data_IF_954670551312
#
_entry.id   IF_954670551312
#
_cell.length_a   1.000
_cell.length_b   1.000
_cell.length_c   1.000
_cell.angle_alpha   90.00
_cell.angle_beta   90.00
_cell.angle_gamma   90.00
#
_symmetry.space_group_name_H-M   'P 1'
#
loop_
_entity.id
_entity.type
_entity.pdbx_description
1 polymer ?
#
# COMPACT_ATOMS: atom_id res chain seq x y z
N UNK A 1 7.11 6.91 -2.34
CA UNK A 1 6.35 7.66 -2.77
C UNK A 1 4.74 6.94 -3.06
N UNK A 2 3.65 7.31 -2.89
CA UNK A 2 2.46 7.05 -3.48
C UNK A 2 2.44 7.77 -4.68
N UNK A 3 1.88 7.18 -5.55
CA UNK A 3 1.52 7.58 -6.68
C UNK A 3 -0.05 7.92 -6.77
N UNK A 4 -0.20 9.42 -7.40
CA UNK A 4 -1.01 10.10 -8.15
C UNK A 4 -2.10 9.03 -7.91
N UNK A 5 -3.14 9.50 -7.14
CA UNK A 5 -4.32 9.01 -6.80
C UNK A 5 -5.32 9.71 -7.61
N UNK A 6 -5.97 9.87 -8.68
CA UNK A 6 -6.71 10.22 -9.35
C UNK A 6 -7.82 9.17 -9.62
N UNK A 7 -9.24 9.79 -9.47
CA UNK A 7 -10.71 9.16 -9.96
C UNK A 7 -11.21 9.92 -11.03
N UNK A 8 -11.87 9.13 -12.30
CA UNK A 8 -12.52 9.94 -13.03
C UNK A 8 -14.26 10.18 -12.75
N UNK A 9 -14.48 11.25 -12.63
CA UNK A 9 -16.00 10.85 -12.30
C UNK A 9 -16.86 11.95 -13.33
N UNK A 10 -17.57 11.18 -13.79
CA UNK A 10 -18.14 11.99 -14.95
C UNK A 10 -17.67 12.91 -15.84
N UNK A 11 -16.40 12.20 -16.54
CA UNK A 11 -15.05 12.66 -17.52
C UNK A 11 -14.52 14.31 -16.83
N UNK A 12 -14.80 14.29 -15.67
CA UNK A 12 -13.86 14.86 -15.02
C UNK A 12 -12.97 14.19 -13.99
N UNK A 13 -11.46 14.58 -13.99
CA UNK A 13 -10.65 14.08 -13.07
C UNK A 13 -10.21 14.97 -11.80
N UNK A 14 -10.59 14.07 -10.64
CA UNK A 14 -10.08 14.48 -9.15
C UNK A 14 -8.97 13.89 -8.62
N UNK A 15 -8.24 14.59 -8.00
CA UNK A 15 -7.54 14.52 -7.28
C UNK A 15 -7.46 13.52 -5.73
N UNK A 16 -7.45 12.77 -5.11
CA UNK A 16 -7.07 12.25 -4.12
C UNK A 16 -5.34 12.66 -3.28
N UNK A 17 -5.42 13.15 -2.26
CA UNK A 17 -4.63 13.46 -1.28
C UNK A 17 -3.47 12.29 -1.34
N UNK A 18 -2.09 12.88 -1.27
CA UNK A 18 -1.03 12.10 -1.30
C UNK A 18 -0.76 12.17 0.04
N UNK A 19 -1.21 12.62 1.38
CA UNK A 19 -0.51 12.49 2.26
C UNK A 19 -1.66 11.58 3.28
N UNK A 20 -3.17 12.07 2.57
CA UNK A 20 -4.46 11.27 3.83
C UNK A 20 -4.96 10.81 2.52
N UNK A 21 -5.33 9.76 1.83
CA UNK A 21 -5.94 8.81 0.79
C UNK A 21 -7.39 8.91 1.04
N UNK A 22 -7.99 10.21 2.64
CA UNK A 22 -9.12 10.11 2.77
C UNK A 22 -9.66 11.61 2.52
N UNK A 23 -9.04 12.32 1.79
CA UNK A 23 -9.05 13.62 1.25
C UNK A 23 -9.41 13.86 0.25
N UNK A 24 -10.33 14.52 -0.76
CA UNK A 24 -10.33 14.51 -1.72
C UNK A 24 -10.32 16.08 -2.80
N UNK A 25 -10.18 16.39 -3.81
CA UNK A 25 -10.01 17.34 -3.89
C UNK A 25 -11.12 18.46 -4.24
N UNK A 26 -11.71 19.48 -3.52
CA UNK A 26 -12.82 19.77 -4.05
C UNK A 26 -12.70 21.04 -5.04
N UNK A 27 -11.75 21.69 -5.22
CA UNK A 27 -11.53 22.29 -6.46
C UNK A 27 -11.48 21.57 -7.88
N UNK A 28 -11.26 20.44 -7.63
CA UNK A 28 -11.46 19.48 -9.23
C UNK A 28 -12.70 19.33 -9.14
N UNK A 29 -13.66 19.31 -8.42
CA UNK A 29 -14.98 18.80 -7.94
C UNK A 29 -16.28 20.38 -8.66
N UNK A 30 -15.22 21.17 -7.75
CA UNK A 30 -16.00 22.30 -8.40
C UNK A 30 -15.88 22.94 -9.78
N UNK A 31 -15.00 22.17 -10.53
CA UNK A 31 -14.55 22.69 -12.20
C UNK A 31 -15.65 21.62 -12.90
N UNK A 32 -16.83 21.16 -12.70
CA UNK A 32 -17.30 19.82 -13.26
C UNK A 32 -17.94 20.47 -14.62
N UNK A 33 -18.31 21.93 -14.64
CA UNK A 33 -18.75 22.43 -15.64
C UNK A 33 -17.80 23.48 -16.93
N UNK A 34 -16.51 22.80 -16.53
CA UNK A 34 -15.05 23.13 -17.40
C UNK A 34 -14.82 24.62 -17.03
N UNK A 35 -15.17 25.07 -16.03
CA UNK A 35 -14.60 26.47 -15.85
C UNK A 35 -14.02 26.68 -14.74
N UNK A 36 -12.54 26.50 -15.12
CA UNK A 36 -11.29 27.00 -13.97
C UNK A 36 -11.40 28.19 -13.04
N UNK A 37 -12.00 29.40 -14.51
CA UNK A 37 -12.43 30.66 -13.10
C UNK A 37 -13.23 30.94 -12.01
N UNK A 38 -14.15 29.78 -12.16
CA UNK A 38 -15.63 29.69 -10.87
C UNK A 38 -15.13 29.08 -9.85
N UNK A 39 -13.96 28.34 -9.79
CA UNK A 39 -14.16 26.61 -8.71
C UNK A 39 -13.95 27.61 -7.60
N UNK A 40 -13.05 28.28 -7.28
CA UNK A 40 -12.81 28.68 -5.80
C UNK A 40 -13.56 30.10 -5.57
N UNK A 41 -14.83 30.46 -6.35
CA UNK A 41 -16.01 31.29 -6.05
C UNK A 41 -17.79 30.23 -5.56
N UNK A 42 -16.65 28.96 -6.21
CA UNK A 42 -18.09 27.82 -6.03
C UNK A 42 -17.70 27.65 -4.40
N UNK A 43 -16.53 27.17 -4.24
CA UNK A 43 -16.11 26.93 -2.81
C UNK A 43 -16.78 27.91 -1.94
N UNK A 44 -16.34 29.19 -1.90
CA UNK A 44 -16.91 30.47 -1.10
C UNK A 44 -18.12 30.31 -1.13
N UNK A 45 -19.08 30.29 -1.87
CA UNK A 45 -20.49 30.30 -2.04
C UNK A 45 -20.98 28.99 -1.15
N UNK A 46 -20.34 28.38 -1.22
CA UNK A 46 -20.63 26.86 -0.45
C UNK A 46 -20.57 27.08 1.20
N UNK A 47 -19.63 27.67 1.67
CA UNK A 47 -19.24 27.83 2.76
C UNK A 47 -20.12 29.03 3.55
N UNK A 48 -20.62 30.10 2.21
CA UNK A 48 -21.77 31.03 2.67
C UNK A 48 -22.80 30.36 3.50
N UNK A 49 -23.47 29.21 2.99
CA UNK A 49 -24.62 28.81 3.43
C UNK A 49 -24.46 28.22 5.15
N UNK A 50 -25.27 28.46 5.82
CA UNK A 50 -25.25 28.41 7.22
C UNK A 50 -25.24 26.91 7.85
N UNK A 51 -25.75 25.88 7.14
CA UNK A 51 -25.86 24.64 6.90
C UNK A 51 -24.44 24.05 6.22
N UNK A 52 -23.99 24.71 5.56
CA UNK A 52 -22.62 23.75 5.20
C UNK A 52 -21.79 24.06 6.97
N UNK A 53 -21.67 25.71 7.23
CA UNK A 53 -20.58 26.05 8.50
C UNK A 53 -20.93 24.95 9.58
N UNK A 54 -22.27 24.83 9.70
CA UNK A 54 -23.06 23.84 10.68
C UNK A 54 -22.68 22.52 10.70
N UNK A 55 -22.27 21.95 9.87
CA UNK A 55 -21.95 20.58 9.21
C UNK A 55 -20.97 20.67 9.29
N UNK A 56 -19.79 21.57 8.74
CA UNK A 56 -18.32 21.39 8.86
C UNK A 56 -18.00 21.30 10.26
N UNK A 57 -18.33 22.77 11.30
CA UNK A 57 -18.50 22.94 12.57
C UNK A 57 -18.91 21.47 13.31
N UNK A 58 -19.94 21.24 12.94
CA UNK A 58 -19.89 19.63 13.79
C UNK A 58 -19.12 18.29 13.27
N UNK A 59 -18.38 18.28 12.03
CA UNK A 59 -17.81 17.25 11.76
C UNK A 59 -15.88 17.91 12.64
N UNK A 60 -16.02 19.17 12.35
CA UNK A 60 -14.45 19.42 13.19
C UNK A 60 -14.84 18.67 14.92
N UNK A 61 -15.84 19.37 15.35
CA UNK A 61 -16.14 19.19 17.21
C UNK A 61 -15.91 17.45 17.06
N UNK A 62 -15.95 16.44 16.19
CA UNK A 62 -16.04 15.28 16.25
C UNK A 62 -14.53 14.48 16.28
N UNK A 63 -14.06 14.94 14.95
CA UNK A 63 -13.19 14.49 14.13
C UNK A 63 -11.58 15.52 15.06
N UNK A 64 -11.90 16.73 15.53
CA UNK A 64 -10.75 17.33 15.64
C UNK A 64 -10.36 18.19 17.75
N UNK A 65 -9.55 17.48 18.31
CA UNK A 65 -9.35 18.05 19.41
C UNK A 65 -8.94 19.47 19.69
N UNK A 66 -8.35 20.01 18.89
CA UNK A 66 -7.63 21.47 18.44
C UNK A 66 -9.10 22.24 18.11
N UNK A 67 -10.20 21.76 17.51
CA UNK A 67 -10.95 23.09 17.33
C UNK A 67 -11.23 24.18 17.84
N UNK A 68 -11.24 25.35 17.27
CA UNK A 68 -11.38 26.57 18.09
C UNK A 68 -12.94 27.12 18.18
N UNK A 69 -13.98 26.17 18.72
CA UNK A 69 -15.45 26.48 19.04
C UNK A 69 -16.18 27.99 19.09
N UNK A 70 -14.96 28.81 19.12
CA UNK A 70 -15.57 29.90 19.82
C UNK A 70 -15.60 30.81 18.55
N UNK A 71 -14.51 30.41 18.03
CA UNK A 71 -14.20 31.28 16.47
C UNK A 71 -15.34 30.81 15.02
N UNK A 72 -15.50 29.49 15.37
CA UNK A 72 -16.73 28.46 14.93
C UNK A 72 -17.75 29.54 15.23
N UNK A 73 -18.68 29.40 16.62
CA UNK A 73 -19.73 29.87 16.63
C UNK A 73 -19.89 31.27 16.11
N UNK A 74 -18.94 32.60 16.22
CA UNK A 74 -18.98 33.13 15.36
C UNK A 74 -19.01 33.43 13.90
N UNK A 75 -18.34 32.87 13.13
CA UNK A 75 -19.08 31.92 11.53
C UNK A 75 -20.46 31.68 11.54
N UNK A 76 -20.53 30.72 12.50
CA UNK A 76 -21.83 30.24 12.50
C UNK A 76 -23.37 31.74 12.50
N UNK A 77 -23.01 32.10 12.92
CA UNK A 77 -24.08 33.32 13.93
C UNK A 77 -24.22 34.10 12.07
N UNK A 78 -22.81 34.64 11.66
CA UNK A 78 -22.72 35.39 10.75
C UNK A 78 -23.20 34.56 9.06
N UNK A 79 -23.27 33.46 9.09
CA UNK A 79 -23.85 32.75 7.81
C UNK A 79 -24.97 32.69 7.89
N UNK A 80 -25.31 32.99 6.23
CA UNK A 80 -26.34 32.90 5.47
C UNK A 80 -26.85 34.30 5.76
N UNK A 81 -25.86 35.54 6.35
CA UNK A 81 -26.22 36.63 5.59
C UNK A 81 -25.88 37.41 4.27
N UNK A 82 -26.18 38.44 4.01
CA UNK A 82 -25.70 39.07 2.31
C UNK A 82 -24.32 39.05 2.80
N UNK A 83 -23.70 39.87 3.26
CA UNK A 83 -21.92 40.40 3.72
C UNK A 83 -21.37 39.38 4.29
N UNK A 84 -21.66 38.03 4.47
CA UNK A 84 -20.98 37.67 5.07
C UNK A 84 -19.99 36.20 3.87
N UNK A 85 -19.08 36.54 3.56
CA UNK A 85 -17.42 35.86 2.87
C UNK A 85 -16.94 34.92 3.47
N UNK A 86 -16.24 33.98 3.79
CA UNK A 86 -15.95 33.14 4.25
C UNK A 86 -15.09 32.14 3.04
N UNK A 87 -13.55 32.28 2.98
CA UNK A 87 -12.77 31.36 2.29
C UNK A 87 -12.32 30.35 3.10
N UNK A 88 -12.01 28.99 2.69
CA UNK A 88 -11.86 27.71 2.82
C UNK A 88 -9.77 28.35 3.90
N UNK A 89 -9.07 29.18 3.11
CA UNK A 89 -7.85 29.45 4.72
C UNK A 89 -8.00 30.45 5.22
N UNK A 90 -9.16 31.30 5.24
CA UNK A 90 -9.63 32.02 6.89
C UNK A 90 -10.18 31.10 7.41
N UNK A 91 -11.28 29.72 7.37
CA UNK A 91 -11.78 29.00 7.85
C UNK A 91 -10.85 28.14 8.50
N UNK A 92 -9.88 27.83 7.84
CA UNK A 92 -8.63 26.84 8.54
C UNK A 92 -8.08 27.42 9.65
N UNK A 93 -7.70 29.07 9.38
CA UNK A 93 -6.30 29.73 10.13
C UNK A 93 -7.07 30.01 11.32
N UNK A 94 -8.95 30.57 11.40
CA UNK A 94 -9.12 30.88 12.06
C UNK A 94 -9.88 29.96 13.40
N UNK A 95 -10.44 28.73 12.72
CA UNK A 95 -11.27 27.63 13.41
C UNK A 95 -9.93 26.69 13.81
N UNK A 96 -8.91 26.64 13.20
CA UNK A 96 -8.11 25.14 13.08
C UNK A 96 -8.62 24.17 12.64
N UNK A 97 -9.25 24.27 11.62
CA UNK A 97 -10.05 23.16 10.94
C UNK A 97 -9.02 21.87 10.61
N UNK A 98 -9.21 20.86 10.81
CA UNK A 98 -8.17 20.16 9.77
C UNK A 98 -9.34 19.35 8.53
N UNK A 99 -10.29 18.91 8.64
CA UNK A 99 -11.81 18.87 7.31
C UNK A 99 -11.44 19.63 6.23
N UNK A 100 -10.84 20.39 6.13
CA UNK A 100 -10.37 21.13 4.66
C UNK A 100 -8.97 21.45 4.96
N UNK A 101 -8.51 21.30 3.28
CA UNK A 101 -6.74 21.62 3.87
C UNK A 101 -6.99 22.46 2.51
N UNK A 102 -5.98 23.66 2.00
CA UNK A 102 -5.60 24.40 1.23
C UNK A 102 -4.55 24.30 0.85
N UNK A 103 -3.73 24.04 -0.61
CA UNK A 103 -2.36 24.12 -0.85
C UNK A 103 -2.02 24.66 -2.15
N UNK A 104 -0.98 25.53 -2.28
CA UNK A 104 -0.60 26.13 -3.41
C UNK A 104 0.87 24.73 -4.03
N UNK A 105 0.96 25.49 -5.65
CA UNK A 105 1.10 24.87 -6.56
C UNK A 105 0.78 23.95 -7.45
N UNK A 106 1.76 22.62 -8.17
CA UNK A 106 1.37 22.25 -8.99
C UNK A 106 0.12 20.74 -8.99
N UNK A 107 0.29 20.74 -7.70
CA UNK A 107 -0.61 20.02 -6.56
C UNK A 107 -1.16 20.85 -6.18
N UNK A 108 -1.63 21.73 -5.99
CA UNK A 108 -2.29 22.57 -5.36
C UNK A 108 -3.96 22.71 -5.49
N UNK A 109 -4.83 23.40 -4.53
CA UNK A 109 -5.82 22.93 -4.52
C UNK A 109 -6.79 22.99 -2.90
N UNK A 110 -7.89 22.70 -2.67
CA UNK A 110 -8.62 22.64 -1.46
C UNK A 110 -9.23 21.47 -1.56
N UNK A 111 -8.74 20.82 -0.88
CA UNK A 111 -8.63 19.39 -0.15
C UNK A 111 -9.67 19.08 0.99
N UNK A 112 -10.39 18.67 1.05
CA UNK A 112 -11.41 17.98 2.29
C UNK A 112 -11.64 16.85 2.09
N UNK A 113 -12.01 16.36 3.40
CA UNK A 113 -11.79 15.17 4.04
C UNK A 113 -13.18 14.26 3.14
N UNK A 114 -13.21 12.97 2.56
CA UNK A 114 -14.37 12.69 1.92
C UNK A 114 -15.87 12.54 2.63
N UNK A 115 -16.36 13.02 4.03
CA UNK A 115 -17.58 13.13 4.20
C UNK A 115 -17.81 14.85 3.64
N UNK A 116 -16.65 15.05 3.84
CA UNK A 116 -16.77 16.78 3.74
C UNK A 116 -17.04 16.69 2.00
N UNK A 117 -15.93 16.55 1.31
CA UNK A 117 -16.05 16.11 -0.29
C UNK A 117 -17.58 15.90 -0.43
N UNK A 118 -18.04 14.52 -0.43
CA UNK A 118 -19.47 14.20 -0.39
C UNK A 118 -20.37 15.13 -0.54
N UNK A 119 -20.28 15.74 0.79
CA UNK A 119 -21.41 17.21 0.99
C UNK A 119 -21.08 18.23 0.02
N UNK A 120 -20.01 18.83 -0.29
CA UNK A 120 -19.77 19.86 -0.96
C UNK A 120 -20.06 19.04 -2.76
N UNK A 121 -20.19 17.96 -2.92
CA UNK A 121 -20.84 17.43 -4.31
C UNK A 121 -22.31 16.97 -4.16
N UNK A 122 -22.70 17.14 -3.02
CA UNK A 122 -24.35 17.02 -2.90
C UNK A 122 -24.79 18.90 -3.04
N UNK A 123 -24.34 19.26 -2.62
CA UNK A 123 -24.00 21.19 -3.35
C UNK A 123 -23.99 21.45 -4.53
N UNK A 124 -23.63 20.74 -4.98
CA UNK A 124 -22.89 21.30 -6.91
C UNK A 124 -24.49 19.99 -7.25
N UNK A 125 -23.72 19.03 -7.27
CA UNK A 125 -25.52 17.86 -8.06
C UNK A 125 -25.44 16.45 -6.87
N UNK A 126 -26.91 15.80 -6.98
CA UNK A 126 -26.82 14.68 -6.22
C UNK A 126 -26.67 13.77 -7.50
N UNK A 127 -26.49 13.91 -8.67
CA UNK A 127 -26.24 13.19 -9.55
C UNK A 127 -24.31 12.33 -9.43
N UNK A 128 -23.62 13.61 -9.21
CA UNK A 128 -22.24 14.15 -9.21
C UNK A 128 -21.90 13.35 -8.06
N UNK A 129 -22.86 13.55 -6.86
CA UNK A 129 -22.18 13.12 -5.37
C UNK A 129 -22.58 11.32 -5.51
N UNK A 130 -23.76 10.60 -6.34
CA UNK A 130 -23.72 9.42 -6.48
C UNK A 130 -22.67 8.96 -6.90
N UNK A 131 -22.21 9.05 -8.33
CA UNK A 131 -20.92 8.95 -9.05
C UNK A 131 -19.86 9.25 -8.45
N UNK A 132 -19.11 10.01 -7.87
CA UNK A 132 -18.30 10.33 -7.16
C UNK A 132 -18.22 9.24 -5.54
N UNK A 133 -19.57 8.59 -4.83
CA UNK A 133 -19.48 8.54 -3.87
C UNK A 133 -18.79 6.71 -4.48
N UNK A 134 -19.79 6.40 -5.53
CA UNK A 134 -19.08 4.69 -6.27
C UNK A 134 -17.88 4.59 -6.47
N UNK A 135 -17.25 5.55 -7.42
CA UNK A 135 -16.08 5.72 -7.58
C UNK A 135 -14.61 5.94 -6.45
N UNK A 136 -15.15 6.69 -5.78
CA UNK A 136 -14.04 6.56 -4.18
C UNK A 136 -14.29 4.75 -3.74
N UNK A 137 -15.38 4.55 -3.20
CA UNK A 137 -15.77 3.24 -2.82
C UNK A 137 -14.92 2.07 -3.77
N UNK A 138 -14.93 2.48 -4.67
CA UNK A 138 -14.14 1.24 -6.11
C UNK A 138 -13.05 1.38 -6.07
N UNK A 139 -12.67 2.31 -5.90
CA UNK A 139 -10.82 2.61 -5.75
C UNK A 139 -10.23 2.30 -3.65
N UNK A 140 -11.38 2.54 -3.48
CA UNK A 140 -10.94 1.40 -1.98
C UNK A 140 -10.76 0.12 -1.56
N UNK A 141 -11.94 -0.43 -2.57
CA UNK A 141 -12.00 -1.67 -2.83
C UNK A 141 -10.76 -2.55 -3.33
N UNK A 142 -10.51 -2.01 -4.81
CA UNK A 142 -9.11 -1.72 -5.25
C UNK A 142 -8.04 -2.53 -4.46
N UNK A 143 -7.74 -1.33 -3.79
CA UNK A 143 -6.69 -1.14 -2.64
C UNK A 143 -6.66 -1.88 -1.47
N UNK A 144 -8.26 -2.05 -1.08
CA UNK A 144 -7.92 -3.00 -0.02
C UNK A 144 -7.79 -4.61 -0.51
N UNK A 145 -8.34 -5.50 -1.94
CA UNK A 145 -8.38 -6.17 -2.53
C UNK A 145 -6.89 -6.44 -3.07
N UNK A 146 -6.46 -6.01 -3.54
CA UNK A 146 -4.97 -6.08 -3.95
C UNK A 146 -4.01 -6.50 -3.22
N UNK A 147 -4.24 -5.82 -2.04
CA UNK A 147 -2.92 -5.87 -0.91
C UNK A 147 -3.49 -6.94 0.50
N UNK A 148 -4.61 -7.37 0.65
CA UNK A 148 -5.08 -8.42 1.23
C UNK A 148 -4.95 -9.77 0.89
N UNK A 149 -5.24 -9.37 -0.57
CA UNK A 149 -6.25 -11.30 -1.14
C UNK A 149 -4.35 -11.69 -1.24
N UNK A 150 -3.11 -10.56 -2.29
CA UNK A 150 -2.02 -11.08 -2.78
C UNK A 150 -1.24 -11.58 -1.62
N UNK A 151 -1.61 -11.24 -0.56
CA UNK A 151 -0.55 -11.45 0.96
C UNK A 151 -1.38 -12.80 1.54
N UNK A 152 -2.61 -12.59 1.64
CA UNK A 152 -3.09 -13.84 2.66
C UNK A 152 -3.02 -15.23 1.88
N UNK A 153 -2.70 -15.05 0.09
CA UNK A 153 -2.79 -16.21 -0.64
C UNK A 153 -1.16 -16.74 -0.75
N UNK A 154 -0.01 -15.71 -0.14
CA UNK A 154 1.28 -15.94 -0.10
C UNK A 154 1.60 -17.29 1.37
N UNK A 155 0.62 -16.23 2.53
CA UNK A 155 0.78 -16.55 3.76
C UNK A 155 -0.02 -18.28 3.55
N UNK A 156 -0.93 -18.31 2.89
CA UNK A 156 -1.55 -19.98 2.80
C UNK A 156 -0.49 -20.96 1.71
N UNK A 157 0.15 -20.59 0.69
CA UNK A 157 0.44 -21.33 0.21
C UNK A 157 2.06 -22.14 1.17
N UNK A 158 2.48 -21.00 1.34
CA UNK A 158 3.73 -21.14 2.39
C UNK A 158 2.97 -21.91 3.55
N UNK A 159 2.10 -21.80 4.26
CA UNK A 159 1.53 -22.48 5.31
C UNK A 159 1.60 -24.46 4.69
N UNK A 160 1.04 -23.85 3.70
CA UNK A 160 -0.01 -25.46 3.12
C UNK A 160 1.92 -26.16 2.48
N UNK A 161 2.75 -25.73 1.71
CA UNK A 161 4.18 -26.02 1.74
C UNK A 161 4.71 -26.87 2.81
N UNK A 162 5.03 -25.71 4.05
CA UNK A 162 5.58 -25.96 5.06
C UNK A 162 4.81 -27.39 5.62
N UNK A 163 3.59 -27.78 5.64
CA UNK A 163 2.61 -28.57 6.62
C UNK A 163 3.22 -29.72 4.94
N UNK A 164 2.97 -29.31 4.14
CA UNK A 164 3.24 -30.95 3.18
C UNK A 164 4.62 -31.86 3.39
N UNK A 165 5.95 -30.34 3.60
CA UNK A 165 7.33 -31.09 3.77
C UNK A 165 6.77 -32.07 5.42
N UNK A 166 6.67 -30.88 7.06
CA UNK A 166 6.83 -31.18 7.60
C UNK A 166 5.90 -32.87 7.64
N UNK A 167 4.51 -33.20 7.15
CA UNK A 167 3.84 -34.35 6.89
C UNK A 167 4.81 -35.31 5.95
N UNK A 168 5.69 -34.89 4.81
CA UNK A 168 6.45 -35.95 4.27
C UNK A 168 7.79 -36.60 5.21
N UNK A 169 8.47 -35.36 6.07
CA UNK A 169 8.95 -35.88 6.96
C UNK A 169 8.63 -37.10 8.09
N UNK A 170 7.16 -36.62 8.03
CA UNK A 170 6.31 -37.58 9.37
C UNK A 170 6.53 -39.42 9.00
N UNK A 171 5.96 -39.33 7.83
CA UNK A 171 5.27 -40.62 7.50
C UNK A 171 6.49 -41.14 6.61
N UNK A 172 7.28 -40.68 6.50
CA UNK A 172 8.11 -41.49 5.33
C UNK A 172 9.82 -41.62 5.66
N UNK A 173 10.06 -40.31 6.62
CA UNK A 173 11.78 -40.01 7.04
C UNK A 173 11.37 -40.93 8.68
N UNK A 174 10.38 -40.14 9.62
CA UNK A 174 10.82 -40.80 10.76
C UNK A 174 10.24 -42.38 11.15
N UNK A 175 9.61 -43.17 10.01
CA UNK A 175 9.35 -44.52 10.29
C UNK A 175 10.93 -45.34 10.20
N UNK A 176 11.61 -44.48 9.20
CA UNK A 176 12.89 -45.36 8.94
C UNK A 176 13.93 -44.88 9.97
N UNK A 177 13.83 -44.18 10.83
CA UNK A 177 15.01 -43.18 11.50
C UNK A 177 15.73 -44.43 12.61
N UNK A 178 16.36 -44.45 12.48
CA UNK A 178 17.35 -44.84 13.41
C UNK A 178 17.10 -44.45 14.85
N UNK A 179 16.90 -43.55 15.23
CA UNK A 179 16.88 -42.64 16.26
C UNK A 179 16.09 -43.26 17.57
N UNK A 180 16.06 -42.55 18.69
CA UNK A 180 15.32 -43.38 19.68
C UNK A 180 14.44 -42.17 19.51
N UNK A 181 13.11 -42.50 19.92
CA UNK A 181 12.06 -41.53 19.86
C UNK A 181 11.47 -40.35 20.48
N UNK A 182 12.92 -39.81 21.59
CA UNK A 182 12.54 -38.98 22.39
C UNK A 182 13.81 -38.22 21.54
N UNK A 183 14.49 -38.22 20.09
CA UNK A 183 15.42 -37.62 19.14
C UNK A 183 15.00 -37.65 17.98
N UNK A 184 13.78 -38.27 17.51
CA UNK A 184 13.41 -38.24 16.14
C UNK A 184 12.94 -36.71 15.62
N UNK A 185 12.57 -35.61 16.98
CA UNK A 185 12.89 -34.05 16.32
C UNK A 185 14.05 -33.82 15.59
N UNK A 186 15.09 -34.47 15.32
CA UNK A 186 16.40 -34.08 15.00
C UNK A 186 16.43 -34.21 13.61
N UNK A 187 15.11 -35.32 12.81
CA UNK A 187 14.84 -35.48 11.29
C UNK A 187 14.41 -34.33 11.27
N UNK A 188 13.28 -33.60 11.67
CA UNK A 188 12.90 -32.47 11.40
C UNK A 188 14.04 -31.27 10.98
N UNK A 189 14.70 -30.99 11.64
CA UNK A 189 15.60 -30.03 11.65
C UNK A 189 17.06 -30.56 9.94
N UNK A 190 17.39 -32.04 10.42
CA UNK A 190 17.49 -32.73 9.44
C UNK A 190 17.28 -32.05 8.08
N UNK A 191 15.77 -32.43 7.94
CA UNK A 191 15.08 -32.13 6.39
C UNK A 191 15.20 -30.42 6.36
N UNK A 192 15.24 -29.73 7.41
CA UNK A 192 15.44 -28.15 7.02
C UNK A 192 16.56 -27.55 6.84
N UNK A 193 17.50 -28.38 6.83
CA UNK A 193 18.73 -27.74 6.57
C UNK A 193 19.07 -28.42 5.37
N UNK A 194 18.27 -29.76 4.52
CA UNK A 194 18.36 -29.96 3.25
C UNK A 194 17.62 -28.76 2.56
N UNK A 195 17.01 -28.02 2.86
CA UNK A 195 16.58 -26.68 2.16
C UNK A 195 17.25 -25.30 2.30
N UNK A 196 17.75 -25.00 3.37
CA UNK A 196 18.89 -24.24 3.73
C UNK A 196 20.41 -24.20 3.04
N UNK A 197 20.32 -25.73 2.96
CA UNK A 197 21.58 -25.68 1.99
C UNK A 197 21.48 -25.89 0.26
N UNK A 198 20.54 -25.76 0.09
CA UNK A 198 19.96 -25.77 -1.37
C UNK A 198 19.80 -24.43 -1.80
N UNK A 199 19.08 -23.79 -0.99
CA UNK A 199 18.94 -21.90 -1.12
C UNK A 199 20.41 -21.26 -0.32
N UNK A 200 20.85 -21.28 0.36
CA UNK A 200 21.89 -20.32 1.13
C UNK A 200 23.17 -20.87 1.44
N UNK A 201 23.15 -22.64 0.73
CA UNK A 201 24.68 -23.19 0.96
C UNK A 201 25.48 -23.16 1.36
N UNK A 202 24.72 -23.15 3.02
CA UNK A 202 25.41 -22.96 4.27
C UNK A 202 23.79 -23.89 5.47
N UNK A 203 23.96 -24.27 6.43
CA UNK A 203 23.32 -24.85 7.33
C UNK A 203 23.17 -24.02 8.43
N UNK A 204 21.88 -24.09 9.23
CA UNK A 204 21.23 -22.92 10.42
C UNK A 204 22.91 -22.39 11.35
N UNK A 205 23.48 -23.54 11.59
CA UNK A 205 24.82 -23.72 12.42
C UNK A 205 25.75 -22.97 11.67
N UNK A 206 26.17 -23.41 10.97
CA UNK A 206 27.34 -22.66 9.52
C UNK A 206 26.90 -21.35 9.77
N UNK A 207 25.33 -20.59 9.05
CA UNK A 207 25.31 -19.17 9.16
C UNK A 207 25.31 -18.81 10.41
N UNK A 208 25.10 -19.00 11.47
CA UNK A 208 24.73 -18.04 12.90
C UNK A 208 26.87 -18.32 13.46
N UNK A 209 27.11 -18.91 12.83
CA UNK A 209 29.03 -18.81 13.36
C UNK A 209 29.20 -17.68 12.37
N UNK A 210 28.92 -17.76 11.47
CA UNK A 210 29.38 -16.36 10.00
C UNK A 210 28.54 -15.23 10.51
N UNK A 211 27.83 -15.09 11.51
CA UNK A 211 26.76 -13.61 11.24
C UNK A 211 26.48 -13.42 13.12
N UNK A 212 27.33 -13.69 13.62
CA UNK A 212 27.48 -13.55 15.44
C UNK A 212 26.51 -12.12 15.80
N UNK A 213 26.30 -11.39 14.91
CA UNK A 213 26.11 -10.20 15.57
C UNK A 213 24.21 -10.02 15.00
N UNK A 214 24.10 -10.52 14.29
CA UNK A 214 22.48 -10.82 13.89
C UNK A 214 22.06 -11.97 14.79
N UNK A 215 22.74 -12.74 15.60
CA UNK A 215 22.84 -14.06 16.18
C UNK A 215 22.17 -12.79 17.58
N UNK A 216 22.77 -12.10 18.20
CA UNK A 216 23.18 -11.12 19.11
C UNK A 216 21.57 -10.69 19.28
N UNK A 217 20.62 -10.17 17.68
CA UNK A 217 19.43 -9.39 17.51
C UNK A 217 18.87 -10.51 18.09
N UNK A 218 18.76 -11.85 18.07
CA UNK A 218 18.09 -12.84 18.27
C UNK A 218 16.91 -13.37 16.08
N UNK A 219 17.75 -12.75 15.65
CA UNK A 219 17.81 -13.17 13.83
C UNK A 219 18.30 -14.63 13.90
N UNK A 220 17.53 -15.03 13.07
CA UNK A 220 17.60 -16.35 12.14
C UNK A 220 18.06 -16.41 10.56
N UNK A 221 18.39 -17.03 10.04
CA UNK A 221 18.80 -17.03 8.57
C UNK A 221 17.40 -16.77 7.66
N UNK A 222 16.13 -17.06 8.15
CA UNK A 222 15.74 -16.97 7.06
C UNK A 222 14.84 -15.11 7.40
N UNK A 223 15.22 -14.73 8.49
CA UNK A 223 14.37 -13.45 8.90
C UNK A 223 15.06 -12.68 8.18
N UNK A 224 16.81 -12.90 7.67
CA UNK A 224 17.34 -11.68 6.72
C UNK A 224 17.28 -12.29 5.28
N UNK A 225 16.29 -13.52 4.89
CA UNK A 225 16.51 -14.02 3.63
C UNK A 225 15.70 -12.82 2.79
N UNK A 226 15.54 -13.02 1.55
CA UNK A 226 15.35 -11.90 0.86
C UNK A 226 14.31 -12.24 0.68
N UNK A 227 13.10 -11.77 -0.50
CA UNK A 227 11.97 -12.24 -0.70
C UNK A 227 11.43 -13.24 -1.59
N UNK A 228 12.66 -13.02 -2.50
CA UNK A 228 12.98 -14.00 -3.84
C UNK A 228 13.55 -15.09 -2.96
N UNK A 229 14.32 -14.91 -1.97
CA UNK A 229 15.31 -16.20 -1.83
C UNK A 229 13.89 -16.98 -0.70
N UNK A 230 13.20 -16.48 0.10
CA UNK A 230 11.86 -16.78 0.65
C UNK A 230 10.86 -17.21 -0.48
N UNK A 231 10.58 -16.89 -1.28
CA UNK A 231 9.82 -17.81 -2.28
C UNK A 231 10.02 -19.38 -3.03
N UNK A 232 11.49 -19.27 -3.23
CA UNK A 232 11.98 -20.23 -4.00
C UNK A 232 12.31 -21.38 -2.38
N UNK A 233 12.05 -21.02 -1.61
CA UNK A 233 12.59 -22.21 -0.39
C UNK A 233 10.80 -22.75 -0.02
N UNK A 234 10.04 -21.51 -0.19
CA UNK A 234 8.84 -22.39 -0.17
C UNK A 234 8.29 -23.16 -1.44
N UNK A 235 8.71 -22.88 -2.44
CA UNK A 235 8.60 -24.16 -3.19
C UNK A 235 9.43 -25.35 -3.30
N UNK A 236 10.67 -25.06 -2.83
CA UNK A 236 11.13 -26.67 -2.39
C UNK A 236 10.72 -26.96 -1.61
N UNK A 237 10.16 -26.89 -0.60
CA UNK A 237 8.96 -27.26 0.49
C UNK A 237 8.10 -28.52 -0.02
N UNK A 238 7.37 -27.70 -0.68
CA UNK A 238 6.45 -28.96 -1.66
C UNK A 238 7.44 -30.10 -2.61
N UNK A 239 7.70 -29.42 -3.17
CA UNK A 239 9.47 -30.20 -4.22
C UNK A 239 9.85 -31.17 -3.51
N UNK A 240 10.57 -31.14 -2.02
CA UNK A 240 10.70 -31.78 -0.98
C UNK A 240 9.96 -32.97 -0.50
N UNK A 241 9.23 -32.10 -0.38
CA UNK A 241 8.06 -33.30 0.08
C UNK A 241 7.37 -34.21 -0.82
N UNK A 242 7.66 -33.86 -1.95
CA UNK A 242 6.87 -34.66 -3.01
C UNK A 242 8.15 -36.01 -3.62
N UNK A 243 9.10 -35.24 -3.28
CA UNK A 243 11.03 -36.28 -3.44
C UNK A 243 11.04 -37.58 -2.38
N UNK A 244 10.39 -37.10 -0.97
CA UNK A 244 10.70 -37.80 0.20
C UNK A 244 9.58 -38.65 -0.04
N UNK A 245 8.20 -38.70 -0.66
CA UNK A 245 7.32 -39.15 -1.44
C UNK A 245 7.94 -40.79 -2.28
N UNK A 246 8.61 -40.08 -3.30
CA UNK A 246 8.98 -40.83 -3.87
C UNK A 246 10.50 -42.20 -3.75
N UNK A 247 10.75 -41.94 -2.20
CA UNK A 247 11.32 -42.32 -2.03
C UNK A 247 12.82 -41.71 -2.38
N UNK A 248 13.41 -41.07 -2.84
CA UNK A 248 14.56 -40.31 -3.46
C UNK A 248 15.84 -40.07 -2.23
N UNK A 249 17.34 -40.49 -2.31
CA UNK A 249 18.09 -40.32 -1.52
C UNK A 249 18.02 -39.37 -1.31
N UNK A 250 18.32 -38.49 0.16
CA UNK A 250 18.46 -37.48 0.29
C UNK A 250 19.60 -36.26 -0.29
N UNK A 251 21.03 -37.27 -0.64
CA UNK A 251 22.05 -36.31 -1.19
C UNK A 251 21.49 -36.37 -2.80
N UNK A 252 20.59 -36.78 -3.49
CA UNK A 252 20.18 -36.90 -4.95
C UNK A 252 19.15 -35.61 -4.37
N UNK A 253 18.15 -35.67 -3.40
CA UNK A 253 17.43 -34.41 -3.60
C UNK A 253 18.05 -33.33 -3.05
N UNK A 254 18.96 -33.08 -2.44
CA UNK A 254 19.46 -31.95 -2.34
C UNK A 254 19.98 -31.19 -3.56
N UNK A 255 20.96 -32.22 -4.35
CA UNK A 255 21.59 -31.71 -5.73
C UNK A 255 20.07 -31.09 -6.46
N UNK A 256 19.23 -31.77 -6.88
CA UNK A 256 18.47 -31.51 -7.43
C UNK A 256 17.70 -30.30 -7.12
N UNK A 257 16.95 -30.20 -5.73
CA UNK A 257 16.85 -29.28 -4.73
C UNK A 257 17.44 -27.85 -5.39
N UNK A 258 18.79 -28.16 -4.92
CA UNK A 258 20.22 -26.85 -5.42
C UNK A 258 20.00 -26.18 -6.66
N UNK A 259 19.81 -26.98 -8.13
CA UNK A 259 19.80 -26.62 -9.32
C UNK A 259 18.24 -25.89 -9.33
N UNK A 260 17.66 -26.52 -8.81
CA UNK A 260 16.30 -25.90 -9.20
C UNK A 260 16.11 -24.30 -8.05
N UNK A 261 16.45 -24.43 -7.14
CA UNK A 261 17.10 -23.22 -6.39
C UNK A 261 17.57 -21.90 -7.25
N UNK A 262 18.60 -22.70 -8.05
CA UNK A 262 19.38 -21.91 -8.49
C UNK A 262 18.75 -21.01 -9.92
N UNK A 263 18.07 -21.82 -10.65
CA UNK A 263 17.19 -21.46 -11.67
C UNK A 263 16.20 -20.52 -11.42
N UNK A 264 15.38 -20.65 -10.46
CA UNK A 264 14.54 -20.01 -9.87
C UNK A 264 15.24 -18.59 -9.33
N UNK A 265 15.94 -18.70 -8.92
CA UNK A 265 16.26 -17.75 -8.20
C UNK A 265 16.81 -16.85 -9.46
N UNK A 266 17.74 -17.03 -10.15
CA UNK A 266 18.61 -16.18 -11.07
C UNK A 266 17.13 -15.85 -11.70
N UNK A 267 16.41 -16.49 -12.31
CA UNK A 267 14.73 -15.86 -12.97
C UNK A 267 14.38 -15.01 -12.14
N UNK A 268 14.21 -14.83 -10.89
CA UNK A 268 13.47 -14.04 -9.96
C UNK A 268 14.08 -13.20 -9.87
N UNK A 269 15.30 -12.47 -9.81
CA UNK A 269 16.40 -11.76 -9.22
C UNK A 269 16.47 -11.31 -10.89
N UNK A 270 16.27 -11.66 -12.08
CA UNK A 270 15.89 -10.84 -13.44
C UNK A 270 14.98 -10.09 -13.43
N UNK A 271 13.91 -10.86 -13.06
CA UNK A 271 12.35 -10.10 -13.04
C UNK A 271 12.50 -9.21 -12.18
N UNK A 272 12.90 -9.19 -10.97
CA UNK A 272 12.85 -8.38 -9.84
C UNK A 272 13.61 -6.89 -10.42
N UNK A 273 15.01 -7.04 -11.11
CA UNK A 273 15.02 -6.01 -11.40
C UNK A 273 14.83 -5.33 -13.17
N UNK A 274 14.11 -5.83 -13.69
CA UNK A 274 13.44 -5.08 -15.21
C UNK A 274 12.29 -4.53 -14.45
N UNK A 275 11.46 -5.25 -13.34
CA UNK A 275 10.67 -4.13 -12.84
C UNK A 275 10.86 -2.83 -12.19
N UNK A 276 12.33 -2.90 -11.78
CA UNK A 276 13.06 -1.77 -11.20
C UNK A 276 13.35 -1.05 -12.24
N UNK A 277 14.21 -1.55 -13.26
CA UNK A 277 14.50 -0.01 -14.55
C UNK A 277 13.48 -0.29 -15.34
N UNK A 278 12.57 -0.89 -15.36
CA UNK A 278 11.11 -0.30 -16.03
C UNK A 278 10.35 0.98 -15.45
N UNK A 279 10.52 0.88 -14.11
CA UNK A 279 10.21 2.02 -12.82
C UNK A 279 11.05 2.86 -13.20
N UNK A 280 12.57 2.99 -13.30
CA UNK A 280 13.10 3.79 -13.59
C UNK A 280 13.22 4.11 -14.67
N UNK A 281 12.87 4.06 -16.18
CA UNK A 281 12.68 4.34 -17.14
C UNK A 281 11.69 5.13 -17.30
N UNK A 282 10.38 4.70 -16.51
CA UNK A 282 9.28 5.28 -16.30
C UNK A 282 9.36 6.72 -15.68
N UNK A 283 10.23 6.71 -14.66
CA UNK A 283 10.33 7.54 -14.31
C UNK A 283 11.52 9.16 -14.77
N UNK A 284 12.31 8.70 -15.55
CA UNK A 284 13.16 9.22 -16.46
C UNK A 284 12.72 9.91 -17.76
N UNK A 285 11.94 9.23 -18.29
CA UNK A 285 10.97 9.68 -19.27
C UNK A 285 10.33 11.30 -18.18
N UNK A 286 9.43 10.25 -17.51
CA UNK A 286 8.89 11.36 -16.75
C UNK A 286 9.82 12.90 -16.38
N UNK A 287 10.79 12.89 -16.14
CA UNK A 287 12.15 13.84 -15.97
C UNK A 287 12.32 14.69 -17.37
N UNK A 288 12.78 13.77 -17.93
CA UNK A 288 13.20 14.29 -19.58
C UNK A 288 12.10 15.44 -20.16
N UNK A 289 10.57 14.55 -19.99
CA UNK A 289 9.85 14.85 -20.70
C UNK A 289 9.54 16.58 -19.93
N UNK A 290 9.71 16.26 -18.92
CA UNK A 290 9.84 18.16 -17.80
C UNK A 290 10.82 18.55 -18.51
N UNK A 291 12.08 18.60 -18.75
CA UNK A 291 13.64 18.81 -18.86
C UNK A 291 13.07 19.51 -20.28
N UNK A 292 12.24 18.91 -21.31
CA UNK A 292 11.74 19.58 -22.46
C UNK A 292 10.95 20.64 -22.70
N UNK A 293 9.75 20.63 -21.90
CA UNK A 293 8.76 21.43 -21.65
C UNK A 293 9.61 22.74 -21.03
N UNK A 294 10.34 22.98 -20.38
CA UNK A 294 10.88 23.50 -19.99
C UNK A 294 11.99 24.66 -20.90
N UNK A 295 12.43 24.28 -22.31
CA UNK A 295 13.21 24.66 -23.02
C UNK A 295 13.17 24.61 -24.64
N UNK A 296 11.87 25.32 -25.10
CA UNK A 296 12.21 26.25 -25.73
C UNK A 296 11.09 28.00 -26.36
N UNK A 297 11.26 28.65 -27.42
CA UNK A 297 11.70 29.74 -26.87
C UNK A 297 11.53 31.09 -27.06
N UNK A 298 12.03 32.13 -26.07
CA UNK A 298 11.46 33.42 -26.81
C UNK A 298 12.70 34.34 -26.72
N UNK A 299 12.83 34.72 -27.97
CA UNK A 299 13.66 35.59 -28.82
C UNK A 299 14.37 36.83 -27.76
#
# INVERSE_FOLDING_TARGET
MKKNQQITVNNTDISISRTNDDYICISDIAKIDGSDTRAIDRIKNWLRNKNTIEYLGLWERFNNADFKVAEFDHFKNQAGSNSFVLSPTQWIEKTNAIGITSKSGRYGGTYAHKDIAFEFASWISQEFKFYLIKEFQRLKEVESNEHNLDWNVKRLISKTNYKLHTEAVKNYVIPQSILPLAKQGIEYANEAEVLNMAVFGCTSKQWKQQNPQAVLNNENIRDIASINELAVLSTLEAMNSHMIKQGADRQKRLNALRDMAQDQLSTLNRISDDKKSLKRINESVYIENKQATNHNPKD
#
